data_IF_986395675593
#
_entry.id   IF_986395675593
#
_cell.length_a   1.000
_cell.length_b   1.000
_cell.length_c   1.000
_cell.angle_alpha   90.00
_cell.angle_beta   90.00
_cell.angle_gamma   90.00
#
_symmetry.space_group_name_H-M   'P 1'
#
loop_
_entity.id
_entity.type
_entity.pdbx_description
1 polymer ?
#
# COMPACT_ATOMS: atom_id res chain seq x y z
N UNK A 1 -8.58 4.42 15.19
CA UNK A 1 -8.36 2.62 15.46
C UNK A 1 -7.23 2.68 15.98
N UNK A 2 -7.46 1.33 16.96
CA UNK A 2 -6.05 0.26 17.61
C UNK A 2 -5.94 -0.37 16.95
N UNK A 3 -4.57 -0.60 16.69
CA UNK A 3 -3.57 -1.15 15.94
C UNK A 3 -4.05 -2.97 16.58
N UNK A 4 -5.28 -4.15 15.62
CA UNK A 4 -5.38 -5.14 15.90
C UNK A 4 -4.91 -6.16 14.71
N UNK A 5 -3.71 -6.69 14.56
CA UNK A 5 -2.75 -7.42 13.89
C UNK A 5 -3.30 -9.02 13.74
N UNK A 6 -3.87 -9.39 12.11
CA UNK A 6 -4.52 -10.78 12.68
C UNK A 6 -3.41 -12.02 12.26
N UNK A 7 -2.30 -11.52 11.82
CA UNK A 7 -1.48 -12.07 10.64
C UNK A 7 0.05 -12.02 12.06
N UNK A 8 0.78 -13.03 11.94
CA UNK A 8 2.02 -13.28 12.58
C UNK A 8 3.08 -12.18 12.52
N UNK A 9 2.90 -11.71 10.70
CA UNK A 9 3.74 -10.81 10.30
C UNK A 9 3.58 -9.46 11.23
N UNK A 10 2.29 -9.15 10.94
CA UNK A 10 1.79 -7.74 11.59
C UNK A 10 1.88 -7.93 13.14
N UNK A 11 1.51 -8.75 13.63
CA UNK A 11 1.86 -8.77 15.12
C UNK A 11 3.20 -8.28 15.39
N UNK A 12 4.24 -9.22 14.57
CA UNK A 12 5.39 -8.70 14.96
C UNK A 12 6.04 -7.15 14.56
N UNK A 13 5.01 -6.71 13.00
CA UNK A 13 5.72 -5.39 12.96
C UNK A 13 5.39 -4.64 14.32
N UNK A 14 3.92 -4.54 15.01
CA UNK A 14 3.47 -4.02 16.17
C UNK A 14 4.30 -4.37 17.12
N UNK A 15 4.72 -5.13 17.46
CA UNK A 15 5.30 -5.58 18.52
C UNK A 15 6.50 -4.34 18.77
N UNK A 16 7.01 -4.79 17.44
CA UNK A 16 8.74 -4.12 17.40
C UNK A 16 8.18 -2.70 17.44
N UNK A 17 7.40 -2.31 17.05
CA UNK A 17 6.73 -0.68 17.15
C UNK A 17 6.57 -0.26 18.89
N UNK A 18 6.15 -1.06 19.35
CA UNK A 18 5.69 -1.20 21.08
C UNK A 18 7.56 -1.12 21.74
N UNK A 19 8.23 -1.88 21.21
CA UNK A 19 9.18 -1.74 21.80
C UNK A 19 10.07 -0.53 21.47
N UNK A 20 10.13 -0.27 20.48
CA UNK A 20 10.69 1.70 19.78
C UNK A 20 9.64 2.54 20.97
N UNK A 21 8.43 1.92 21.07
CA UNK A 21 7.93 3.24 22.03
C UNK A 21 8.24 3.28 23.39
N UNK A 22 8.53 2.25 24.07
CA UNK A 22 9.13 1.56 25.27
C UNK A 22 10.74 2.80 25.42
N UNK A 23 11.24 2.23 24.50
CA UNK A 23 13.05 2.45 23.94
C UNK A 23 12.77 4.07 24.43
N UNK A 24 12.11 4.57 23.47
CA UNK A 24 12.02 6.09 23.39
C UNK A 24 11.81 7.19 24.70
N UNK A 25 10.67 6.48 26.02
CA UNK A 25 10.55 7.10 27.20
C UNK A 25 11.90 6.56 28.17
N UNK A 26 13.00 5.81 27.90
CA UNK A 26 14.33 5.92 28.74
C UNK A 26 15.23 6.52 27.80
N UNK A 27 15.38 6.33 26.16
CA UNK A 27 16.27 7.33 25.90
C UNK A 27 15.51 8.37 24.77
N UNK A 28 15.68 9.52 24.54
CA UNK A 28 15.37 10.43 23.96
C UNK A 28 15.64 9.85 22.69
N UNK A 29 14.72 9.83 21.46
CA UNK A 29 14.65 9.74 20.37
C UNK A 29 13.60 10.52 19.38
N UNK A 30 13.97 10.94 18.07
CA UNK A 30 12.47 10.92 17.08
C UNK A 30 11.95 9.62 16.25
N UNK A 31 11.22 9.32 16.86
CA UNK A 31 10.74 7.90 16.47
C UNK A 31 9.65 8.16 15.03
N UNK A 32 9.89 7.93 13.76
CA UNK A 32 9.12 8.10 12.69
C UNK A 32 8.60 6.72 12.33
N UNK A 33 7.49 6.17 13.04
CA UNK A 33 6.71 5.08 12.18
C UNK A 33 5.98 4.93 10.97
N UNK A 34 6.48 4.90 10.10
CA UNK A 34 6.44 5.08 8.57
C UNK A 34 5.13 3.27 8.33
N UNK A 35 3.79 3.74 8.05
CA UNK A 35 3.75 2.28 7.92
C UNK A 35 2.62 2.56 6.30
N UNK A 36 2.96 1.77 5.55
CA UNK A 36 3.30 1.51 4.14
C UNK A 36 1.97 0.86 3.27
N UNK A 37 0.90 1.58 2.93
CA UNK A 37 -0.30 0.88 2.51
C UNK A 37 -0.10 -0.14 1.23
N UNK A 38 -0.70 -0.12 0.43
CA UNK A 38 -0.81 -0.95 -1.12
C UNK A 38 0.24 -0.30 -1.95
N UNK A 39 1.81 -0.85 -2.05
CA UNK A 39 2.49 0.11 -3.21
C UNK A 39 2.37 -0.88 -4.22
N UNK A 40 2.28 -0.10 -5.61
CA UNK A 40 3.03 -0.42 -6.81
C UNK A 40 4.01 0.42 -8.12
N UNK A 41 4.53 -0.29 -8.63
CA UNK A 41 5.79 0.14 -9.75
C UNK A 41 7.12 -0.93 -10.11
N UNK A 42 8.07 0.24 -10.37
CA UNK A 42 8.93 -0.82 -10.69
C UNK A 42 10.14 -1.38 -9.27
N UNK A 43 10.24 -2.92 -10.00
CA UNK A 43 10.90 -3.70 -8.54
C UNK A 43 9.39 -4.36 -7.79
N UNK A 44 8.76 -4.15 -7.96
CA UNK A 44 7.23 -5.24 -7.27
C UNK A 44 7.65 -6.62 -7.33
N UNK A 45 7.37 -7.05 -5.93
CA UNK A 45 7.07 -9.05 -6.08
C UNK A 45 6.17 -9.65 -7.42
N UNK A 46 7.15 -10.46 -8.18
CA UNK A 46 6.70 -10.76 -9.88
C UNK A 46 5.54 -11.66 -9.21
N UNK A 47 5.23 -11.87 -7.74
CA UNK A 47 3.87 -12.52 -7.02
C UNK A 47 2.71 -11.44 -6.84
N UNK A 48 2.97 -10.25 -7.35
CA UNK A 48 1.76 -9.35 -7.41
C UNK A 48 0.66 -9.44 -8.07
N UNK A 49 -0.36 -8.55 -7.45
CA UNK A 49 -1.41 -8.54 -8.65
C UNK A 49 -0.86 -7.86 -10.52
N UNK A 50 0.00 -6.31 -10.36
CA UNK A 50 -0.25 -6.26 -11.34
C UNK A 50 1.04 -6.39 -11.66
N UNK A 51 2.63 -7.04 -11.56
CA UNK A 51 3.08 -8.13 -12.19
C UNK A 51 2.76 -9.11 -12.77
N UNK A 52 2.07 -9.67 -12.20
CA UNK A 52 1.43 -11.32 -12.77
C UNK A 52 0.58 -10.90 -13.95
N UNK A 53 -0.25 -9.64 -13.90
CA UNK A 53 -0.94 -9.05 -15.09
C UNK A 53 -0.16 -8.58 -15.91
N UNK A 54 1.31 -7.76 -15.98
CA UNK A 54 2.23 -7.59 -16.30
C UNK A 54 2.86 -8.88 -17.47
N UNK A 55 3.25 -9.68 -16.70
CA UNK A 55 3.36 -10.83 -17.27
C UNK A 55 2.52 -11.72 -18.38
N UNK A 56 1.25 -11.48 -17.89
CA UNK A 56 -0.05 -12.28 -18.91
C UNK A 56 0.39 -11.57 -19.97
N UNK A 57 0.03 -10.07 -20.13
CA UNK A 57 0.09 -9.17 -21.24
C UNK A 57 1.57 -9.36 -21.88
N UNK A 58 2.73 -9.91 -21.27
CA UNK A 58 3.56 -10.15 -22.23
C UNK A 58 3.76 -11.23 -22.79
N UNK A 59 3.57 -12.10 -22.30
CA UNK A 59 3.12 -13.68 -22.82
C UNK A 59 2.15 -13.27 -23.70
N UNK A 60 0.95 -12.51 -24.20
CA UNK A 60 0.16 -12.39 -25.23
C UNK A 60 -1.01 -12.97 -24.90
N UNK A 61 -1.35 -13.67 -23.47
CA UNK A 61 -2.21 -14.10 -22.72
C UNK A 61 -3.82 -13.84 -22.84
N UNK A 62 -4.93 -14.05 -24.03
CA UNK A 62 -6.42 -14.17 -23.59
C UNK A 62 -6.76 -13.79 -22.77
N UNK A 63 -7.01 -13.79 -21.48
CA UNK A 63 -7.61 -13.30 -19.72
C UNK A 63 -6.33 -13.39 -19.28
N UNK A 64 -6.82 -12.33 -18.35
CA UNK A 64 -6.09 -12.76 -17.28
C UNK A 64 -7.32 -12.75 -16.02
N UNK A 65 -6.82 -14.26 -15.37
CA UNK A 65 -7.72 -14.35 -13.99
C UNK A 65 -7.56 -13.69 -12.52
N UNK A 66 -8.46 -13.42 -12.31
CA UNK A 66 -8.68 -12.75 -10.55
C UNK A 66 -9.82 -13.13 -9.80
N UNK A 67 -10.08 -12.96 -8.77
CA UNK A 67 -10.81 -12.54 -7.81
C UNK A 67 -11.93 -11.80 -8.43
N UNK A 68 -13.17 -11.00 -8.01
CA UNK A 68 -14.17 -10.18 -8.51
C UNK A 68 -13.61 -8.88 -8.52
N UNK A 69 -12.41 -8.72 -7.47
CA UNK A 69 -12.12 -7.05 -7.55
C UNK A 69 -12.46 -6.48 -7.05
N UNK A 70 -13.72 -6.54 -6.23
CA UNK A 70 -14.99 -5.98 -5.67
C UNK A 70 -14.24 -4.95 -4.19
N UNK A 71 -12.77 -5.43 -3.66
CA UNK A 71 -12.26 -5.03 -2.79
C UNK A 71 -11.68 -4.05 -2.78
N UNK A 72 -11.91 -2.78 -2.07
CA UNK A 72 -11.45 -1.44 -2.15
C UNK A 72 -9.88 -1.47 -1.51
N UNK A 73 -9.26 -0.72 -2.16
CA UNK A 73 -7.56 -1.08 -1.25
C UNK A 73 -6.96 0.76 -1.64
N UNK A 74 -5.76 1.27 -1.22
CA UNK A 74 -5.54 2.19 -1.06
C UNK A 74 -4.25 1.76 -1.43
N UNK A 75 -3.89 2.00 -3.18
CA UNK A 75 -2.84 1.88 -3.75
C UNK A 75 -1.70 3.19 -3.78
N UNK A 76 -0.54 3.44 -3.92
CA UNK A 76 0.31 4.39 -4.19
C UNK A 76 1.56 4.00 -4.55
N UNK A 77 2.03 4.92 -5.82
CA UNK A 77 3.03 4.58 -6.52
C UNK A 77 4.27 4.47 -5.38
N UNK A 78 5.08 3.63 -5.84
CA UNK A 78 6.50 3.24 -5.06
C UNK A 78 7.34 4.50 -5.15
N UNK A 79 7.49 5.07 -6.10
CA UNK A 79 8.13 6.68 -6.16
C UNK A 79 7.97 7.69 -5.19
N UNK A 80 6.36 7.92 -5.50
CA UNK A 80 5.91 8.49 -4.44
C UNK A 80 5.54 8.16 -2.88
N UNK A 81 5.93 7.22 -2.76
CA UNK A 81 5.77 6.53 -1.48
C UNK A 81 7.48 6.55 -1.17
N UNK A 82 8.51 6.82 -1.51
CA UNK A 82 9.67 6.82 -1.21
C UNK A 82 9.95 8.27 -1.53
N UNK A 83 9.40 9.22 -2.17
CA UNK A 83 9.79 10.81 -1.83
C UNK A 83 9.06 11.35 -0.75
N UNK A 84 7.74 10.59 -0.34
CA UNK A 84 7.22 11.17 0.86
C UNK A 84 8.31 10.66 2.22
N UNK A 85 8.67 9.34 2.47
CA UNK A 85 9.58 8.97 2.98
C UNK A 85 10.97 9.83 3.50
N UNK A 86 11.39 10.32 2.53
CA UNK A 86 12.34 11.30 2.14
C UNK A 86 12.27 12.57 3.02
N UNK A 87 11.07 12.81 2.47
CA UNK A 87 10.25 13.93 3.08
C UNK A 87 9.97 13.65 4.90
N UNK A 88 9.48 13.01 5.14
CA UNK A 88 9.29 12.63 6.91
C UNK A 88 10.32 12.65 7.27
N UNK A 89 11.58 12.17 6.86
CA UNK A 89 12.77 11.91 7.37
C UNK A 89 13.49 12.99 7.97
N UNK A 90 13.22 14.24 7.35
CA UNK A 90 13.90 15.50 7.08
C UNK A 90 13.13 16.60 7.75
N UNK A 91 11.59 15.90 8.44
CA UNK A 91 11.07 16.71 9.30
C UNK A 91 10.79 16.13 10.87
N UNK A 92 11.69 16.03 11.55
CA UNK A 92 11.32 15.61 12.96
C UNK A 92 9.99 15.66 13.75
N UNK A 93 9.46 17.12 13.31
CA UNK A 93 8.30 17.45 13.94
C UNK A 93 6.56 16.30 13.11
N UNK A 94 7.17 15.68 12.46
CA UNK A 94 6.34 14.64 11.51
C UNK A 94 6.48 13.47 12.41
N UNK A 95 6.11 12.98 14.12
CA UNK A 95 6.86 11.75 14.67
C UNK A 95 5.80 11.03 14.63
N UNK A 96 6.13 9.64 15.96
CA UNK A 96 4.95 9.19 15.87
C UNK A 96 4.25 8.07 14.58
N UNK A 97 3.80 7.38 14.76
CA UNK A 97 2.76 6.68 13.85
C UNK A 97 2.65 7.66 12.53
N UNK A 98 2.48 7.37 11.39
CA UNK A 98 2.47 8.04 9.76
C UNK A 98 2.18 7.14 8.93
N UNK A 99 0.89 7.12 8.45
CA UNK A 99 0.27 6.69 7.33
C UNK A 99 1.01 6.96 6.03
N UNK A 100 1.21 5.98 5.35
CA UNK A 100 2.22 6.63 3.77
C UNK A 100 1.10 5.82 3.01
N UNK A 101 0.32 6.83 2.55
CA UNK A 101 -1.01 5.89 1.92
C UNK A 101 -1.61 7.48 1.16
N UNK A 102 -2.46 6.61 -0.01
CA UNK A 102 -2.69 7.67 -1.13
C UNK A 102 -4.21 8.36 -0.46
N UNK A 103 -4.72 7.81 0.85
CA UNK A 103 -6.11 7.79 1.00
C UNK A 103 -7.38 8.11 0.31
N UNK A 104 -7.38 7.56 -1.31
CA UNK A 104 -8.12 7.24 -2.26
C UNK A 104 -8.75 5.88 -2.25
N UNK A 105 -9.11 5.03 -1.67
CA UNK A 105 -9.40 3.80 -2.60
C UNK A 105 -9.81 3.56 -3.20
N UNK A 106 -9.39 2.59 -4.24
CA UNK A 106 -9.98 1.89 -5.84
C UNK A 106 -9.89 0.75 -5.63
N UNK A 107 -10.92 -0.10 -6.46
CA UNK A 107 -11.33 -1.44 -6.31
C UNK A 107 -10.50 -2.02 -7.32
N UNK A 108 -9.67 -3.15 -6.50
CA UNK A 108 -9.09 -4.09 -7.64
C UNK A 108 -9.38 -4.14 -9.42
N UNK A 109 -10.57 -4.32 -9.53
CA UNK A 109 -11.02 -4.22 -10.89
C UNK A 109 -11.03 -3.17 -11.26
N UNK A 110 -11.30 -2.22 -10.60
CA UNK A 110 -11.16 -0.64 -11.36
C UNK A 110 -9.42 -0.58 -12.09
N UNK A 111 -8.38 -0.54 -10.67
CA UNK A 111 -7.22 -0.73 -10.74
C UNK A 111 -6.47 -0.79 -12.15
N UNK A 112 -7.29 -2.81 -11.95
CA UNK A 112 -7.09 -3.76 -13.53
C UNK A 112 -6.84 -3.39 -14.48
N UNK A 113 -8.35 -2.80 -14.59
CA UNK A 113 -9.11 -1.72 -16.10
C UNK A 113 -8.23 -0.93 -15.93
N UNK A 114 -8.03 0.06 -15.60
CA UNK A 114 -7.24 1.27 -15.61
C UNK A 114 -5.94 1.32 -15.96
N UNK A 115 -5.23 0.10 -15.05
CA UNK A 115 -4.06 -0.82 -15.52
C UNK A 115 -3.77 -1.16 -17.17
N UNK A 116 -4.53 -2.21 -17.20
CA UNK A 116 -4.96 -2.60 -18.77
C UNK A 116 -5.05 -1.48 -19.81
N UNK A 117 -5.94 -0.36 -19.81
CA UNK A 117 -6.09 1.14 -20.48
C UNK A 117 -4.71 1.42 -20.38
N UNK A 118 -4.01 2.10 -19.90
CA UNK A 118 -2.64 2.55 -19.35
C UNK A 118 -1.90 2.24 -20.26
N UNK A 119 -1.73 0.63 -20.09
CA UNK A 119 -0.79 -0.44 -21.08
C UNK A 119 -1.36 -0.53 -22.56
N UNK A 120 -2.57 0.06 -22.77
CA UNK A 120 -2.51 -0.32 -24.38
C UNK A 120 -3.04 -1.63 -24.71
N UNK A 121 -3.17 -2.56 -23.67
CA UNK A 121 -3.16 -4.05 -23.76
C UNK A 121 -4.41 -4.35 -24.42
N UNK A 122 -4.85 -5.23 -24.64
CA UNK A 122 -6.19 -6.10 -25.29
C UNK A 122 -5.56 -7.68 -24.54
N UNK A 123 -6.56 -7.45 -22.97
CA UNK A 123 -6.56 -9.03 -22.55
C UNK A 123 -7.82 -8.62 -21.81
N UNK A 124 -8.76 -10.10 -21.69
CA UNK A 124 -9.88 -10.14 -21.07
C UNK A 124 -9.74 -10.32 -19.57
N UNK A 125 -10.79 -10.48 -18.91
CA UNK A 125 -10.92 -10.53 -17.26
C UNK A 125 -11.63 -12.02 -17.37
N UNK A 126 -11.09 -13.06 -16.61
CA UNK A 126 -12.20 -13.65 -15.90
C UNK A 126 -11.99 -13.38 -14.74
N UNK A 127 -13.43 -13.25 -14.22
CA UNK A 127 -13.64 -12.42 -12.57
C UNK A 127 -14.27 -13.45 -12.10
N UNK A 128 -13.62 -13.51 -10.50
CA UNK A 128 -14.26 -14.90 -9.96
C UNK A 128 -13.81 -16.20 -10.18
N UNK A 129 -12.83 -16.46 -10.81
CA UNK A 129 -12.13 -17.62 -11.18
C UNK A 129 -11.15 -17.93 -9.79
N UNK A 130 -10.54 -16.81 -8.69
CA UNK A 130 -9.82 -17.03 -7.58
C UNK A 130 -10.82 -16.63 -6.27
N UNK A 131 -11.05 -17.46 -5.25
CA UNK A 131 -11.88 -16.79 -4.05
C UNK A 131 -11.13 -15.51 -3.39
N UNK A 132 -11.91 -14.94 -2.67
CA UNK A 132 -11.89 -13.93 -1.60
C UNK A 132 -10.43 -13.75 -0.58
N UNK A 133 -9.53 -13.76 0.01
CA UNK A 133 -8.71 -14.15 0.85
C UNK A 133 -9.66 -13.72 2.04
N UNK A 134 -9.58 -14.73 3.13
CA UNK A 134 -10.43 -14.66 3.99
C UNK A 134 -10.16 -14.04 5.36
N UNK A 135 -8.88 -13.74 5.11
CA UNK A 135 -8.08 -12.72 6.33
C UNK A 135 -7.86 -11.20 5.92
N UNK A 136 -8.60 -10.88 4.37
CA UNK A 136 -8.32 -9.69 3.84
C UNK A 136 -9.88 -8.54 4.56
N UNK A 137 -9.56 -8.12 5.01
CA UNK A 137 -11.08 -7.09 4.76
C UNK A 137 -11.42 -6.56 3.09
N UNK A 138 -12.66 -6.41 3.07
CA UNK A 138 -13.28 -5.99 1.79
C UNK A 138 -12.65 -4.12 1.60
N UNK A 139 -13.49 -4.08 2.60
CA UNK A 139 -12.46 -2.36 2.15
C UNK A 139 -11.28 -2.10 3.29
N UNK A 140 -10.13 -1.26 2.79
CA UNK A 140 -9.01 -1.21 3.36
C UNK A 140 -8.46 -0.05 2.79
N UNK A 141 -8.33 1.35 3.37
CA UNK A 141 -7.49 2.56 2.93
C UNK A 141 -6.82 3.25 4.22
N UNK A 142 -5.97 4.33 3.71
CA UNK A 142 -5.35 4.92 5.20
C UNK A 142 -5.54 6.41 5.20
N UNK A 143 -5.15 6.74 6.11
CA UNK A 143 -5.07 8.44 6.61
C UNK A 143 -3.87 9.29 6.22
N UNK A 144 -3.59 9.92 5.34
CA UNK A 144 -2.40 10.13 5.02
C UNK A 144 -2.29 11.82 5.60
N UNK A 145 -3.22 12.24 6.62
CA UNK A 145 -3.33 13.75 6.10
C UNK A 145 -1.84 14.20 7.30
N UNK A 146 -1.65 13.36 8.43
CA UNK A 146 -0.29 13.60 8.93
C UNK A 146 1.31 13.86 7.90
N UNK A 147 1.29 13.02 6.49
CA UNK A 147 2.27 13.76 5.04
C UNK A 147 1.56 14.80 4.94
N UNK A 148 0.39 14.81 4.87
CA UNK A 148 -0.66 16.19 4.45
C UNK A 148 0.05 17.33 5.13
N UNK A 149 0.63 17.25 6.18
CA UNK A 149 0.84 18.60 6.65
C UNK A 149 2.63 18.98 6.67
N UNK A 150 3.48 18.23 5.99
CA UNK A 150 4.18 18.91 5.56
C UNK A 150 4.80 19.04 3.80
N UNK A 151 3.35 19.30 3.32
CA UNK A 151 2.84 19.72 2.27
C UNK A 151 2.98 21.10 1.77
N UNK A 152 2.62 21.86 3.33
CA UNK A 152 1.59 23.21 3.52
C UNK A 152 2.95 24.10 4.25
N UNK A 153 4.13 23.77 3.96
CA UNK A 153 5.90 24.73 4.47
C UNK A 153 6.61 24.77 3.36
N UNK A 154 6.44 24.68 2.21
CA UNK A 154 7.36 25.57 0.94
C UNK A 154 6.48 27.09 -0.06
N UNK A 155 6.37 27.94 0.95
CA UNK A 155 6.32 29.30 0.24
C UNK A 155 7.40 30.05 1.16
#
# INVERSE_FOLDING_TARGET
MPTAPVTPYGLAKDTLRKFLEMLQEVHPFTLQWVRLFYLYGPGQNPKSLLSQLDAAIEQGDPVFRMSGGEQLRDYLPVEEAARWIVQVAGHPECNGIINCCSGRPVSIRRLVEEYIAHRGAEIGLELGYYPYPEYEPMAFWGDGRKIGITHVSLD
#
